data_IF_532554918328
#
_entry.id   IF_532554918328
#
_cell.length_a   1.000
_cell.length_b   1.000
_cell.length_c   1.000
_cell.angle_alpha   90.00
_cell.angle_beta   90.00
_cell.angle_gamma   90.00
#
_symmetry.space_group_name_H-M   'P 1'
#
loop_
_entity.id
_entity.type
_entity.pdbx_description
1 polymer ?
#
# COMPACT_ATOMS: atom_id res chain seq x y z
N UNK A 1 -4.58 9.72 18.59
CA UNK A 1 -3.54 8.93 18.53
C UNK A 1 -3.58 8.86 16.80
N UNK A 2 -2.52 8.45 16.00
CA UNK A 2 -2.21 8.51 14.68
C UNK A 2 -3.20 6.94 14.31
N UNK A 3 -3.30 6.44 13.10
CA UNK A 3 -3.46 5.19 13.09
C UNK A 3 -2.32 4.72 12.66
N UNK A 4 -1.90 3.05 13.53
CA UNK A 4 -0.69 2.57 12.79
C UNK A 4 -0.96 1.80 11.80
N UNK A 5 -0.04 1.91 10.85
CA UNK A 5 0.37 1.24 9.27
C UNK A 5 1.19 0.57 9.37
N UNK A 6 0.81 -1.09 8.81
CA UNK A 6 1.87 -1.72 8.70
C UNK A 6 1.75 -1.92 6.88
N UNK A 7 3.35 -2.05 6.14
CA UNK A 7 3.55 -2.47 5.23
C UNK A 7 4.28 -3.95 4.94
N UNK A 8 3.13 -4.73 4.18
CA UNK A 8 4.05 -5.59 3.74
C UNK A 8 4.19 -5.82 1.79
N UNK A 9 6.01 -5.86 2.08
CA UNK A 9 6.15 -6.03 0.61
C UNK A 9 6.48 -4.15 0.51
N UNK A 10 8.11 -3.91 0.53
CA UNK A 10 8.76 -2.86 0.51
C UNK A 10 9.36 -2.47 -0.64
N UNK A 11 8.55 -3.29 -2.00
CA UNK A 11 9.11 -2.71 -3.10
C UNK A 11 8.87 -1.26 -3.54
N UNK A 12 8.77 -1.14 -4.67
CA UNK A 12 8.33 0.08 -5.63
C UNK A 12 6.94 1.14 -4.71
N UNK A 13 5.81 0.43 -5.09
CA UNK A 13 4.86 0.65 -4.20
C UNK A 13 5.09 0.88 -2.83
N UNK A 14 5.29 -0.12 -2.00
CA UNK A 14 5.24 0.18 -0.23
C UNK A 14 6.52 1.16 0.26
N UNK A 15 7.81 1.71 -0.81
CA UNK A 15 8.22 2.54 -0.45
C UNK A 15 7.77 4.26 -0.65
N UNK A 16 7.08 3.92 -1.74
CA UNK A 16 6.00 5.23 -1.98
C UNK A 16 4.97 5.63 -1.17
N UNK A 17 4.19 4.72 -0.81
CA UNK A 17 3.20 4.54 0.27
C UNK A 17 3.95 5.26 1.51
N UNK A 18 5.06 4.62 2.01
CA UNK A 18 5.40 5.49 2.96
C UNK A 18 6.27 6.28 3.37
N UNK A 19 6.70 6.77 1.88
CA UNK A 19 6.69 8.89 1.37
C UNK A 19 5.91 9.41 1.48
N UNK A 20 4.73 9.10 0.74
CA UNK A 20 3.80 9.61 0.89
C UNK A 20 3.04 9.91 2.85
N UNK A 21 2.73 8.85 3.52
CA UNK A 21 2.79 8.84 4.56
C UNK A 21 3.48 9.79 5.50
N UNK A 22 4.98 9.94 5.47
CA UNK A 22 5.69 11.11 5.63
C UNK A 22 5.65 12.27 5.30
N UNK A 23 5.39 12.86 4.12
CA UNK A 23 4.86 13.96 3.78
C UNK A 23 3.62 14.46 4.11
N UNK A 24 2.69 13.47 4.26
CA UNK A 24 1.59 14.47 3.91
C UNK A 24 0.66 13.85 5.08
N UNK A 25 1.28 13.21 5.71
CA UNK A 25 0.20 12.53 6.76
C UNK A 25 0.59 12.12 8.04
N UNK A 26 1.91 12.88 8.46
CA UNK A 26 2.66 13.02 9.69
C UNK A 26 1.86 13.20 10.82
N UNK A 27 1.31 12.30 11.93
CA UNK A 27 0.74 12.72 13.11
C UNK A 27 -0.85 12.48 12.74
N UNK A 28 -1.28 11.92 11.38
CA UNK A 28 -2.26 10.98 11.01
C UNK A 28 -2.31 9.67 10.97
N UNK A 29 -1.41 9.21 10.10
CA UNK A 29 -1.06 7.93 10.08
C UNK A 29 0.81 7.85 10.58
N UNK A 30 0.99 6.47 11.13
CA UNK A 30 2.01 5.99 11.51
C UNK A 30 2.29 4.63 11.18
N UNK A 31 3.83 4.41 10.32
CA UNK A 31 4.25 2.97 9.54
C UNK A 31 4.96 2.66 11.21
N UNK A 32 4.41 1.87 11.46
CA UNK A 32 5.39 0.94 12.58
C UNK A 32 6.06 0.06 12.39
N UNK A 33 5.90 -0.21 11.11
CA UNK A 33 6.56 -1.58 10.38
C UNK A 33 6.43 -2.23 9.32
N UNK A 34 7.66 -2.76 8.83
CA UNK A 34 7.33 -3.31 7.12
C UNK A 34 8.10 -4.50 7.01
N UNK A 35 7.16 -5.09 6.48
CA UNK A 35 7.81 -6.38 5.93
C UNK A 35 8.44 -6.59 4.97
N UNK A 36 10.04 -7.23 4.48
CA UNK A 36 9.88 -7.48 3.15
C UNK A 36 11.33 -8.42 3.49
N UNK A 37 11.57 -9.31 2.39
CA UNK A 37 12.60 -10.63 1.90
C UNK A 37 14.12 -9.80 2.44
N UNK A 38 14.21 -8.72 1.83
CA UNK A 38 15.68 -8.03 1.96
C UNK A 38 15.90 -7.67 3.61
N UNK A 39 17.24 -7.64 3.38
CA UNK A 39 17.42 -6.78 4.98
C UNK A 39 17.31 -5.32 5.11
N UNK A 40 16.96 -5.32 6.22
CA UNK A 40 17.15 -3.51 6.75
C UNK A 40 18.01 -2.69 6.29
N UNK A 41 19.44 -3.10 5.61
CA UNK A 41 20.58 -2.03 5.35
C UNK A 41 19.73 -1.79 3.41
N UNK A 42 19.32 -2.79 2.94
CA UNK A 42 19.01 -2.80 1.55
C UNK A 42 17.46 -2.00 1.68
N UNK A 43 16.96 -2.28 2.37
CA UNK A 43 15.55 -1.71 2.86
C UNK A 43 15.85 -0.06 2.81
N UNK A 44 16.71 0.12 3.47
CA UNK A 44 17.19 1.70 3.84
C UNK A 44 17.90 2.14 3.01
N UNK A 45 18.93 1.97 2.08
CA UNK A 45 19.55 2.75 0.70
C UNK A 45 18.38 2.41 0.01
N UNK A 46 17.35 1.47 -0.74
CA UNK A 46 16.22 1.80 -1.46
C UNK A 46 15.29 2.96 -1.07
N UNK A 47 15.08 3.11 0.42
CA UNK A 47 14.30 4.34 0.59
C UNK A 47 14.69 5.51 0.14
N UNK A 48 16.01 5.29 1.20
CA UNK A 48 16.80 6.96 0.77
C UNK A 48 17.12 6.99 -0.75
N UNK A 49 17.09 6.41 -1.76
CA UNK A 49 17.60 7.00 -2.83
C UNK A 49 16.68 6.05 -4.29
N UNK A 50 16.08 7.10 -4.94
CA UNK A 50 14.83 6.92 -5.67
C UNK A 50 15.41 7.33 -7.12
N UNK A 51 15.66 6.28 -8.05
CA UNK A 51 15.72 7.00 -9.43
C UNK A 51 14.77 7.77 -9.93
N UNK A 52 13.87 7.94 -9.52
CA UNK A 52 12.57 8.58 -10.26
C UNK A 52 12.13 9.75 -9.39
N UNK A 53 12.23 9.70 -8.12
CA UNK A 53 11.90 10.80 -7.01
C UNK A 53 13.00 10.99 -6.20
N UNK A 54 14.23 11.07 -6.38
CA UNK A 54 15.16 11.47 -5.70
C UNK A 54 15.37 11.13 -4.78
N UNK A 55 16.26 11.44 -4.10
CA UNK A 55 16.55 11.42 -2.60
C UNK A 55 15.80 11.24 -1.57
N UNK A 56 15.19 10.97 -0.68
CA UNK A 56 14.61 11.00 0.66
C UNK A 56 14.84 12.36 1.38
N UNK A 57 14.14 13.01 1.82
CA UNK A 57 14.00 14.49 2.52
C UNK A 57 14.75 14.36 3.65
N UNK A 58 14.36 13.62 4.20
CA UNK A 58 15.15 13.01 6.09
C UNK A 58 15.78 12.62 6.00
N UNK A 59 16.27 11.75 7.19
CA UNK A 59 17.23 10.70 7.94
C UNK A 59 16.55 9.51 7.86
N UNK A 60 17.29 8.46 7.17
CA UNK A 60 17.29 7.05 6.78
C UNK A 60 18.21 6.42 7.53
N UNK A 61 18.13 5.38 8.44
CA UNK A 61 18.87 4.95 8.97
C UNK A 61 18.72 3.84 10.03
N UNK A 62 19.86 2.80 9.90
CA UNK A 62 19.60 1.52 10.67
C UNK A 62 20.49 1.31 11.89
N UNK A 63 19.29 0.52 12.68
CA UNK A 63 19.57 0.08 14.14
C UNK A 63 18.97 -1.29 14.75
N UNK A 64 19.77 -1.62 15.15
CA UNK A 64 19.21 -3.00 16.11
C UNK A 64 18.54 -4.10 14.78
N UNK A 65 18.41 -3.70 13.36
CA UNK A 65 18.09 -4.63 12.35
C UNK A 65 16.74 -3.72 12.17
N UNK A 66 16.21 -2.87 12.16
CA UNK A 66 15.63 -1.88 12.51
C UNK A 66 15.94 -0.93 11.05
N UNK A 67 14.72 -0.24 10.64
CA UNK A 67 14.87 1.18 10.30
C UNK A 67 14.65 2.06 11.19
N UNK A 68 15.49 3.11 10.66
CA UNK A 68 15.22 4.81 12.24
C UNK A 68 14.88 5.74 10.79
N UNK A 69 13.53 6.33 10.71
CA UNK A 69 13.60 7.40 9.58
C UNK A 69 13.11 8.35 10.47
N UNK A 70 13.82 9.62 10.34
CA UNK A 70 13.32 10.66 10.98
C UNK A 70 13.18 10.80 12.87
N UNK A 71 14.08 9.76 12.76
CA UNK A 71 13.97 9.76 14.78
C UNK A 71 13.47 8.60 15.08
N UNK A 72 12.03 7.97 14.25
CA UNK A 72 11.44 7.04 14.39
C UNK A 72 11.85 5.71 14.13
N UNK A 73 11.42 4.68 15.26
CA UNK A 73 11.78 3.03 14.75
C UNK A 73 10.28 2.67 13.96
N UNK A 74 10.93 2.12 12.89
CA UNK A 74 9.98 1.23 12.04
C UNK A 74 10.78 0.11 11.93
N UNK A 75 9.95 -1.23 12.68
CA UNK A 75 10.22 -2.58 12.82
C UNK A 75 10.46 -3.14 11.79
N UNK A 76 11.31 -4.09 11.27
CA UNK A 76 11.72 -4.71 9.87
C UNK A 76 11.37 -6.09 9.93
N UNK A 77 10.50 -6.95 9.45
CA UNK A 77 10.27 -8.15 9.45
C UNK A 77 10.40 -8.89 8.14
N UNK A 78 11.02 -10.08 8.04
CA UNK A 78 11.29 -11.11 6.96
C UNK A 78 10.77 -12.17 6.84
N UNK A 79 9.37 -12.12 6.95
CA UNK A 79 8.36 -12.93 7.01
C UNK A 79 7.65 -13.68 5.41
N UNK A 80 7.72 -14.51 5.38
CA UNK A 80 6.98 -15.27 3.62
C UNK A 80 5.84 -15.34 4.20
N UNK A 81 5.13 -15.94 5.40
CA UNK A 81 3.54 -16.26 5.58
C UNK A 81 3.60 -15.17 6.35
N UNK A 82 1.98 -14.58 5.64
CA UNK A 82 1.73 -13.08 6.46
C UNK A 82 1.00 -13.15 7.97
N UNK A 83 0.75 -14.47 8.27
CA UNK A 83 -0.13 -14.57 9.89
C UNK A 83 0.80 -15.13 10.58
N UNK A 84 2.36 -15.10 10.31
CA UNK A 84 3.21 -14.97 11.52
C UNK A 84 4.13 -12.97 11.41
N UNK A 85 3.48 -12.49 10.72
CA UNK A 85 3.84 -10.93 11.38
C UNK A 85 2.83 -10.73 12.35
N UNK A 86 3.65 -10.23 13.61
CA UNK A 86 2.94 -9.76 14.77
C UNK A 86 2.70 -8.45 14.97
N UNK A 87 1.23 -8.06 13.82
CA UNK A 87 0.99 -7.05 13.63
C UNK A 87 -0.08 -6.95 14.64
N UNK A 88 -0.53 -7.69 15.57
CA UNK A 88 -1.61 -7.54 16.86
C UNK A 88 -0.47 -6.59 17.66
N UNK A 89 0.12 -7.21 17.82
CA UNK A 89 1.64 -6.77 19.34
C UNK A 89 1.95 -5.30 19.08
N UNK A 90 1.66 -4.96 17.96
CA UNK A 90 2.24 -3.59 16.92
C UNK A 90 0.97 -2.71 17.22
N UNK A 91 0.04 -2.97 17.54
CA UNK A 91 -1.72 -2.79 16.94
C UNK A 91 -1.93 -2.20 16.35
N UNK A 92 -0.85 -2.42 14.74
CA UNK A 92 -1.15 -2.33 13.26
C UNK A 92 -2.96 -1.99 13.05
N UNK A 93 -3.38 -1.41 12.62
CA UNK A 93 -4.58 -1.16 12.57
C UNK A 93 -4.91 -1.27 10.61
N UNK A 94 -4.16 -0.54 9.51
CA UNK A 94 -4.18 -0.96 8.44
C UNK A 94 -2.84 -2.00 8.32
N UNK A 95 -2.74 -2.78 7.43
CA UNK A 95 -1.97 -3.63 6.47
C UNK A 95 -2.03 -3.05 5.13
N UNK A 96 -0.59 -2.43 4.70
CA UNK A 96 -0.93 -2.48 3.04
C UNK A 96 -0.42 -3.15 2.11
N UNK A 97 -1.22 -3.94 1.87
CA UNK A 97 -0.24 -5.56 0.82
C UNK A 97 0.43 -4.71 -0.59
N UNK A 98 1.59 -4.95 -0.67
CA UNK A 98 2.19 -4.50 -1.60
C UNK A 98 3.38 -5.47 -2.41
N UNK A 99 3.01 -6.54 -2.02
CA UNK A 99 4.07 -7.98 -2.44
C UNK A 99 3.52 -7.76 -3.75
N UNK A 100 2.58 -8.07 -4.38
CA UNK A 100 2.31 -8.98 -5.79
C UNK A 100 1.55 -10.23 -5.12
N UNK A 101 1.79 -10.35 -4.46
CA UNK A 101 1.51 -11.71 -4.23
C UNK A 101 0.81 -12.40 -3.58
N UNK A 102 -0.25 -11.68 -2.83
CA UNK A 102 -1.40 -11.93 -2.07
C UNK A 102 -2.64 -10.89 -2.29
N UNK A 103 -3.15 -11.24 -3.60
CA UNK A 103 -3.75 -10.41 -4.41
C UNK A 103 -5.80 -10.85 -3.98
N UNK A 104 -5.51 -12.29 -3.41
CA UNK A 104 -6.73 -12.89 -3.39
C UNK A 104 -7.09 -12.47 -2.17
N UNK A 105 -8.21 -12.12 -2.08
CA UNK A 105 -8.60 -11.70 -0.12
C UNK A 105 -8.47 -12.82 0.56
N UNK A 106 -8.73 -13.95 0.27
CA UNK A 106 -8.89 -15.14 1.15
C UNK A 106 -7.47 -15.57 1.56
N UNK A 107 -6.19 -15.02 1.14
CA UNK A 107 -4.62 -15.45 1.43
C UNK A 107 -4.75 -13.76 2.20
N UNK A 108 -4.93 -13.11 1.85
CA UNK A 108 -4.53 -11.41 2.22
C UNK A 108 -5.37 -11.29 3.89
N UNK A 109 -6.57 -11.82 3.90
CA UNK A 109 -7.16 -12.26 5.43
C UNK A 109 -6.17 -12.44 6.24
N UNK A 110 -5.56 -13.40 6.42
CA UNK A 110 -4.10 -14.03 7.07
C UNK A 110 -3.24 -12.88 7.87
N UNK A 111 -3.09 -11.55 6.80
CA UNK A 111 -2.84 -9.82 8.31
C UNK A 111 -3.92 -9.51 9.00
N UNK A 112 -5.06 -10.13 8.82
CA UNK A 112 -6.05 -9.85 9.91
C UNK A 112 -5.94 -10.97 10.60
N UNK A 113 -5.82 -11.94 10.60
CA UNK A 113 -5.56 -13.52 11.61
C UNK A 113 -4.55 -13.24 12.07
N UNK A 114 -3.57 -12.33 12.19
CA UNK A 114 -2.38 -12.04 12.78
C UNK A 114 -2.61 -10.18 13.31
N UNK A 115 -3.58 -10.11 13.15
CA UNK A 115 -4.31 -8.99 14.33
C UNK A 115 -4.32 -7.96 13.34
N UNK A 116 -4.17 -7.24 12.61
CA UNK A 116 -4.76 -6.47 11.21
C UNK A 116 -5.85 -5.87 11.61
N UNK A 117 -6.96 -5.22 11.93
CA UNK A 117 -7.92 -4.49 11.90
C UNK A 117 -8.70 -4.82 10.09
N UNK A 118 -7.91 -3.58 9.66
CA UNK A 118 -8.20 -4.19 7.59
C UNK A 118 -6.78 -4.34 7.01
N UNK A 119 -6.87 -4.02 5.83
CA UNK A 119 -6.28 -5.00 4.60
C UNK A 119 -6.37 -3.91 3.50
N UNK A 120 -5.15 -2.84 2.89
CA UNK A 120 -5.55 -2.61 1.27
C UNK A 120 -4.31 -3.12 0.29
N UNK A 121 -5.03 -3.63 -0.54
CA UNK A 121 -4.27 -4.28 -1.43
C UNK A 121 -4.09 -3.77 -2.54
N UNK A 122 -2.62 -3.52 -3.00
CA UNK A 122 -2.21 -2.52 -3.56
C UNK A 122 -1.82 -2.54 -5.14
N UNK A 123 -3.45 -3.55 -5.69
CA UNK A 123 -3.10 -4.14 -6.52
C UNK A 123 -4.75 -4.70 -7.08
N UNK A 124 -5.09 -5.03 -8.35
CA UNK A 124 -6.10 -5.79 -8.56
C UNK A 124 -6.49 -6.83 -7.61
N UNK A 125 -7.70 -6.73 -7.03
CA UNK A 125 -7.60 -8.25 -6.09
C UNK A 125 -8.73 -9.21 -6.72
N UNK A 126 -8.65 -9.87 -5.74
CA UNK A 126 -9.82 -11.31 -5.81
C UNK A 126 -10.79 -11.53 -4.95
N UNK A 127 -11.73 -11.47 -4.98
CA UNK A 127 -12.56 -11.81 -3.74
C UNK A 127 -12.53 -10.46 -2.39
N UNK A 128 -11.94 -9.20 -2.71
CA UNK A 128 -12.33 -8.30 -2.15
C UNK A 128 -13.44 -7.54 -1.43
N UNK A 129 -13.76 -6.66 -0.33
CA UNK A 129 -15.28 -6.40 -0.62
C UNK A 129 -15.63 -5.38 -1.56
N UNK A 130 -14.38 -4.32 -1.82
CA UNK A 130 -14.57 -3.04 -2.67
C UNK A 130 -13.07 -2.78 -2.80
N UNK A 131 -13.10 -2.76 -4.21
CA UNK A 131 -12.32 -1.80 -5.35
C UNK A 131 -12.51 -0.57 -4.96
N UNK A 132 -11.20 0.38 -5.07
CA UNK A 132 -11.91 1.83 -4.65
C UNK A 132 -10.75 2.69 -5.56
N UNK A 133 -11.19 3.31 -6.59
CA UNK A 133 -10.62 4.32 -7.39
C UNK A 133 -10.96 5.80 -6.80
N UNK A 134 -9.90 6.42 -5.88
CA UNK A 134 -10.35 8.08 -5.72
C UNK A 134 -11.06 8.80 -6.29
N UNK A 135 -12.00 9.56 -6.01
CA UNK A 135 -12.56 10.76 -6.87
C UNK A 135 -13.74 9.87 -7.78
N UNK A 136 -13.81 8.41 -7.83
CA UNK A 136 -14.50 8.02 -8.56
C UNK A 136 -15.71 7.16 -7.29
N UNK A 137 -15.57 6.42 -6.90
CA UNK A 137 -16.50 5.27 -6.15
C UNK A 137 -16.09 5.57 -4.19
N UNK A 138 -14.73 6.03 -4.07
CA UNK A 138 -14.20 6.20 -2.69
C UNK A 138 -15.62 6.51 -1.63
N UNK A 139 -16.74 7.25 -2.16
CA UNK A 139 -18.03 7.44 -1.21
C UNK A 139 -18.85 6.75 -0.91
N UNK A 140 -18.43 5.07 -1.62
CA UNK A 140 -18.89 4.20 -1.40
C UNK A 140 -18.70 2.86 -0.16
N UNK A 141 -17.11 3.32 0.24
CA UNK A 141 -16.45 2.84 0.91
C UNK A 141 -17.22 2.56 2.61
N UNK A 142 -17.47 1.59 3.22
CA UNK A 142 -18.70 1.75 4.46
C UNK A 142 -17.49 0.88 5.22
N UNK A 143 -16.73 1.76 6.52
CA UNK A 143 -16.16 1.38 7.40
C UNK A 143 -16.75 -0.01 8.35
N UNK A 144 -18.29 0.04 8.08
CA UNK A 144 -18.46 -1.33 8.81
C UNK A 144 -18.36 -2.57 7.98
N UNK A 145 -18.27 -2.81 7.01
CA UNK A 145 -18.61 -3.52 6.08
C UNK A 145 -17.51 -4.06 5.29
N UNK A 146 -16.67 -2.75 4.47
CA UNK A 146 -15.42 -3.46 4.26
C UNK A 146 -14.03 -3.34 4.69
N UNK A 147 -13.30 -4.31 4.99
CA UNK A 147 -11.93 -5.08 6.09
C UNK A 147 -11.19 -5.43 4.74
N UNK A 148 -11.21 -5.48 3.76
CA UNK A 148 -10.23 -6.18 3.25
C UNK A 148 -10.80 -5.07 1.48
N UNK A 149 -9.57 -4.67 1.16
CA UNK A 149 -10.66 -3.30 -0.18
C UNK A 149 -8.90 -3.91 -1.10
N UNK A 150 -9.09 -3.01 -1.90
CA UNK A 150 -8.18 -3.16 -3.48
C UNK A 150 -8.07 -1.29 -3.78
N UNK A 151 -7.02 -0.90 -4.08
CA UNK A 151 -7.01 0.13 -5.10
C UNK A 151 -7.23 0.30 -6.56
N UNK A 152 -7.59 -0.84 -6.99
CA UNK A 152 -7.44 -1.26 -8.06
C UNK A 152 -6.20 -1.43 -9.10
N UNK A 153 -6.18 -1.30 -10.33
CA UNK A 153 -4.89 -1.15 -11.10
C UNK A 153 -4.43 0.33 -11.24
N UNK A 154 -3.15 0.85 -11.42
CA UNK A 154 -2.49 1.93 -12.34
C UNK A 154 -3.20 2.19 -13.27
N UNK A 155 -3.82 1.11 -14.23
CA UNK A 155 -4.39 0.87 -15.54
C UNK A 155 -5.98 1.72 -15.22
N UNK A 156 -6.36 1.29 -14.39
CA UNK A 156 -8.15 1.52 -13.58
C UNK A 156 -7.82 3.34 -12.89
N UNK A 157 -7.00 3.50 -12.19
CA UNK A 157 -6.77 4.50 -11.76
C UNK A 157 -6.52 6.06 -12.94
N UNK A 158 -5.67 5.55 -13.13
CA UNK A 158 -5.28 6.40 -14.80
C UNK A 158 -6.75 6.69 -15.69
N UNK A 159 -7.74 5.69 -15.98
CA UNK A 159 -8.77 5.87 -16.99
C UNK A 159 -10.45 6.16 -15.96
N UNK A 160 -10.34 5.62 -14.74
CA UNK A 160 -11.56 5.56 -14.29
C UNK A 160 -11.88 7.49 -13.95
N UNK A 161 -11.20 7.95 -13.14
CA UNK A 161 -11.43 9.32 -13.38
C UNK A 161 -11.72 10.31 -14.50
N UNK A 162 -10.64 9.83 -15.51
CA UNK A 162 -10.98 10.74 -17.00
C UNK A 162 -12.37 10.23 -17.59
N UNK A 163 -12.70 8.88 -17.32
CA UNK A 163 -13.99 8.47 -17.85
C UNK A 163 -15.11 8.72 -17.42
N UNK A 164 -14.77 8.75 -15.54
CA UNK A 164 -16.35 9.66 -15.08
C UNK A 164 -16.08 10.97 -14.97
N UNK A 165 -15.31 11.73 -15.48
CA UNK A 165 -15.55 13.37 -15.66
C UNK A 165 -16.16 13.06 -17.03
N UNK A 166 -16.15 12.70 -18.42
CA UNK A 166 -16.69 12.90 -19.28
C UNK A 166 -18.01 11.88 -19.50
N UNK A 167 -18.48 11.00 -18.65
CA UNK A 167 -19.72 10.86 -18.66
C UNK A 167 -20.13 11.26 -17.82
N UNK A 168 -20.04 11.87 -16.93
CA UNK A 168 -20.47 12.56 -15.76
C UNK A 168 -21.21 14.08 -16.52
N UNK A 169 -20.77 14.79 -17.32
CA UNK A 169 -20.70 16.00 -18.30
C UNK A 169 -21.80 15.38 -19.64
N UNK A 170 -21.38 14.04 -20.31
CA UNK A 170 -21.83 14.39 -21.69
C UNK A 170 -22.56 12.85 -21.58
N UNK A 171 -22.13 12.01 -20.70
CA UNK A 171 -22.39 10.66 -20.98
C UNK A 171 -21.37 10.09 -22.17
N UNK A 172 -21.15 8.84 -21.57
CA UNK A 172 -20.50 7.76 -22.65
C UNK A 172 -21.31 6.90 -23.52
N UNK A 173 -21.20 6.61 -24.84
CA UNK A 173 -22.55 5.82 -25.19
C UNK A 173 -21.55 4.33 -25.65
N UNK A 174 -20.29 4.72 -26.71
CA UNK A 174 -19.45 3.34 -26.84
C UNK A 174 -17.84 4.14 -26.14
N UNK A 175 -17.41 3.40 -26.36
CA UNK A 175 -16.13 3.83 -25.91
C UNK A 175 -14.96 2.91 -26.82
N UNK A 176 -13.44 3.04 -26.68
CA UNK A 176 -12.52 1.90 -26.89
C UNK A 176 -11.41 2.69 -26.04
N UNK A 177 -10.64 1.55 -25.61
CA UNK A 177 -9.64 2.18 -24.90
C UNK A 177 -7.84 1.09 -25.03
N UNK A 178 -6.92 1.88 -25.62
CA UNK A 178 -5.61 1.83 -26.05
C UNK A 178 -4.81 2.39 -24.85
N UNK A 179 -3.94 1.40 -24.38
CA UNK A 179 -3.14 1.60 -23.26
C UNK A 179 -1.91 1.39 -23.40
N UNK A 180 -0.92 3.14 -23.69
CA UNK A 180 0.61 2.46 -23.85
C UNK A 180 1.25 2.22 -22.27
N UNK A 181 1.85 1.18 -22.13
CA UNK A 181 2.57 1.07 -20.84
C UNK A 181 3.65 0.61 -20.01
N UNK A 182 4.29 0.92 -19.63
CA UNK A 182 5.86 0.37 -18.92
C UNK A 182 5.66 -1.14 -18.83
N UNK A 183 6.23 -2.07 -19.40
CA UNK A 183 6.30 -3.21 -18.28
C UNK A 183 6.42 -2.90 -16.74
N UNK A 184 5.91 -4.18 -16.48
CA UNK A 184 5.95 -4.08 -14.51
C UNK A 184 6.41 -6.04 -14.54
N UNK A 185 6.81 -6.15 -13.26
CA UNK A 185 7.20 -7.25 -12.40
C UNK A 185 6.36 -8.40 -13.05
N UNK A 186 5.18 -8.39 -13.15
CA UNK A 186 4.21 -8.99 -13.40
C UNK A 186 3.88 -9.20 -15.25
N UNK A 187 4.69 -8.57 -15.83
CA UNK A 187 5.04 -9.19 -17.55
C UNK A 187 6.40 -9.43 -17.81
#
# INVERSE_FOLDING_TARGET
MAVKVGINGFGRIGRQVFKAIEEKYDGVLEVVAINDLFDAQTNAHLLKYDSNYGRFPGTVEVAEGNLVVNGETVKVFAEKDPAKIPWGDLGVDIVVESTGVFTDASKAKAHMDAGAKRVIISAPAKGEDLTIVMGVNDGDYDPAKHFIVSNASCTTNCLAPAAKVVNDNWGIVKGMMTTVHSYTNDQ
#
